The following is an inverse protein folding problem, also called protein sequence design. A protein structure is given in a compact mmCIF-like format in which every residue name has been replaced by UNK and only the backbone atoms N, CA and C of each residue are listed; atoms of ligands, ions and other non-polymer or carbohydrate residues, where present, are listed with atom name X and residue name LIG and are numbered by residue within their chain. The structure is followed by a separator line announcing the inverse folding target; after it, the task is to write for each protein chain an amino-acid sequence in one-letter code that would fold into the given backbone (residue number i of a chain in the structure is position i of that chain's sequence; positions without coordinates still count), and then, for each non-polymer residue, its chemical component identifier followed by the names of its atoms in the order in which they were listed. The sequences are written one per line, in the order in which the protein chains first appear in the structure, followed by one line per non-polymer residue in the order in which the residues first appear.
data_IF_056109603621
#
_entry.id   IF_056109603621
#
_cell.length_a   1.000
_cell.length_b   1.000
_cell.length_c   1.000
_cell.angle_alpha   90.00
_cell.angle_beta   90.00
_cell.angle_gamma   90.00
#
_symmetry.space_group_name_H-M   'P 1'
#
loop_
_entity.id
_entity.type
_entity.pdbx_description
1 polymer ?
#
# COMPACT_ATOMS: atom_id res chain seq x y z
N UNK A 1 13.50 2.37 -1.14
CA UNK A 1 12.65 3.69 -1.22
C UNK A 1 13.62 4.94 -1.23
N UNK A 2 13.03 6.03 -2.62
CA UNK A 2 14.09 7.45 -2.11
C UNK A 2 13.68 8.69 -1.78
N UNK A 3 12.08 8.97 -1.39
CA UNK A 3 11.77 9.70 -0.37
C UNK A 3 10.40 9.37 -0.03
N UNK A 4 9.68 9.51 0.93
CA UNK A 4 9.02 9.57 2.02
C UNK A 4 7.43 9.92 1.28
N UNK A 5 6.95 9.03 1.58
CA UNK A 5 5.13 8.83 0.64
C UNK A 5 4.49 9.82 1.47
N UNK A 6 3.35 10.71 0.93
CA UNK A 6 2.35 11.66 1.48
C UNK A 6 1.45 10.69 2.35
N UNK A 7 0.64 11.46 3.33
CA UNK A 7 -0.60 10.88 3.99
C UNK A 7 -1.16 10.40 3.07
N UNK A 8 -1.82 11.10 1.63
CA UNK A 8 -2.76 10.57 0.40
C UNK A 8 -1.80 9.68 -0.83
N UNK A 9 -0.95 9.14 -0.43
CA UNK A 9 0.04 8.79 -1.13
C UNK A 9 -0.25 7.15 -0.29
N UNK A 10 -0.18 7.37 0.89
CA UNK A 10 -0.22 5.91 1.85
C UNK A 10 -1.51 5.62 1.75
N UNK A 11 -2.87 6.32 1.86
CA UNK A 11 -3.78 6.05 1.42
C UNK A 11 -4.69 5.21 0.08
N UNK A 12 -3.89 5.66 -0.91
CA UNK A 12 -4.13 5.00 -2.22
C UNK A 12 -3.52 3.81 -2.18
N UNK A 13 -2.15 3.81 -1.65
CA UNK A 13 -1.58 2.05 -1.01
C UNK A 13 -2.58 1.41 -0.69
N UNK A 14 -2.92 1.78 0.40
CA UNK A 14 -4.05 1.18 1.51
C UNK A 14 -4.79 0.67 0.37
N UNK A 15 -5.50 1.26 -0.38
CA UNK A 15 -6.75 0.63 -1.20
C UNK A 15 -6.02 -0.24 -2.36
N UNK A 16 -4.53 0.52 -2.85
CA UNK A 16 -4.43 -0.77 -3.67
C UNK A 16 -3.64 -2.34 -3.31
N UNK A 17 -3.56 -2.70 -1.66
CA UNK A 17 -2.78 -3.41 -0.97
C UNK A 17 -4.66 -4.33 -0.95
N UNK A 18 -5.57 -3.27 -0.87
CA UNK A 18 -6.97 -4.29 -0.61
C UNK A 18 -7.30 -4.63 -2.05
N UNK A 19 -6.60 -4.11 -3.11
CA UNK A 19 -7.34 -4.93 -5.13
C UNK A 19 -7.70 -3.97 -5.15
N UNK A 20 -8.41 -2.76 -5.01
CA UNK A 20 -8.94 -1.71 -5.41
C UNK A 20 -8.89 -1.64 -6.52
N UNK A 21 -9.75 -0.92 -7.89
CA UNK A 21 -8.70 -0.90 -9.20
C UNK A 21 -9.02 0.90 -9.30
N UNK A 22 -8.40 1.29 -10.06
CA UNK A 22 -8.25 2.81 -9.99
C UNK A 22 -9.73 3.62 -9.97
N UNK A 23 -10.18 3.43 -10.53
CA UNK A 23 -11.83 3.81 -10.83
C UNK A 23 -12.67 3.72 -9.41
N UNK A 24 -12.80 2.49 -8.56
CA UNK A 24 -13.15 1.87 -7.11
C UNK A 24 -12.09 3.22 -6.30
N UNK A 25 -10.78 3.10 -6.10
CA UNK A 25 -9.94 4.08 -5.20
C UNK A 25 -10.48 5.31 -5.63
N UNK A 26 -10.34 6.02 -6.73
CA UNK A 26 -11.04 7.23 -7.12
C UNK A 26 -12.74 7.63 -6.66
N UNK A 27 -13.37 6.82 -6.41
CA UNK A 27 -14.67 6.78 -6.24
C UNK A 27 -14.28 6.77 -4.59
N UNK A 28 -13.70 5.96 -3.81
CA UNK A 28 -13.56 5.94 -2.12
C UNK A 28 -13.04 7.31 -1.60
N UNK A 29 -11.62 8.00 -2.57
CA UNK A 29 -10.84 9.25 -2.36
C UNK A 29 -11.98 10.52 -2.96
N UNK A 30 -13.24 10.33 -3.56
CA UNK A 30 -13.64 11.46 -3.88
C UNK A 30 -12.52 12.01 -5.26
N UNK A 31 -11.98 11.61 -5.97
CA UNK A 31 -11.36 12.30 -6.89
C UNK A 31 -11.23 11.96 -8.07
N UNK A 32 -10.57 12.12 -9.30
CA UNK A 32 -10.37 11.52 -10.86
C UNK A 32 -9.69 10.57 -10.64
N UNK A 33 -10.19 9.08 -11.37
CA UNK A 33 -9.22 8.30 -12.16
C UNK A 33 -7.94 8.56 -12.42
N UNK A 34 -7.80 9.89 -12.75
CA UNK A 34 -6.45 10.33 -13.42
C UNK A 34 -5.55 11.14 -12.48
N UNK A 35 -5.96 11.12 -11.11
CA UNK A 35 -5.17 11.72 -9.91
C UNK A 35 -4.35 10.31 -9.53
N UNK A 36 -5.42 9.23 -9.42
CA UNK A 36 -4.80 7.97 -8.85
C UNK A 36 -4.05 7.23 -9.77
N UNK A 37 -4.26 7.40 -11.14
CA UNK A 37 -3.08 6.62 -11.89
C UNK A 37 -2.03 7.75 -12.01
N UNK A 38 -2.29 8.79 -12.05
CA UNK A 38 -0.74 9.90 -11.10
C UNK A 38 -0.02 9.39 -9.96
N UNK A 39 -1.21 9.58 -8.80
CA UNK A 39 -0.51 8.91 -7.92
C UNK A 39 0.27 7.74 -7.78
N UNK A 40 -0.19 6.75 -8.49
CA UNK A 40 0.66 4.96 -8.60
C UNK A 40 1.71 5.10 -8.86
N UNK A 41 1.60 6.12 -10.31
CA UNK A 41 3.26 6.42 -11.08
C UNK A 41 4.17 6.84 -10.16
N UNK A 42 3.57 8.06 -9.44
CA UNK A 42 4.54 8.57 -8.54
C UNK A 42 5.18 7.74 -7.48
N UNK A 43 4.46 7.14 -6.86
CA UNK A 43 5.00 6.44 -6.00
C UNK A 43 5.81 5.05 -6.36
N UNK A 44 4.99 4.81 -7.53
CA UNK A 44 6.28 3.27 -8.10
C UNK A 44 7.54 3.91 -8.68
N UNK A 45 7.84 5.28 -8.85
CA UNK A 45 9.17 5.47 -8.95
C UNK A 45 9.85 5.85 -7.50
N UNK A 46 9.24 6.41 -6.17
CA UNK A 46 9.63 6.52 -5.14
C UNK A 46 10.11 5.10 -4.56
N UNK A 47 9.19 3.89 -4.98
CA UNK A 47 10.20 2.62 -4.81
C UNK A 47 11.01 2.01 -5.94
N UNK A 48 11.14 2.75 -6.47
CA UNK A 48 12.05 2.32 -7.78
C UNK A 48 11.90 1.57 -8.53
N UNK A 49 10.41 1.37 -8.76
CA UNK A 49 9.92 -0.28 -9.88
C UNK A 49 9.46 0.61 -10.96
N UNK A 50 10.19 0.25 -12.08
CA UNK A 50 10.03 0.65 -13.29
C UNK A 50 9.16 -0.41 -14.74
N UNK A 51 8.47 0.11 -15.04
CA UNK A 51 7.32 -0.51 -16.02
C UNK A 51 8.32 -1.01 -17.25
N UNK A 52 8.01 -2.45 -17.30
CA UNK A 52 8.91 -3.40 -18.47
C UNK A 52 7.83 -3.75 -19.42
N UNK A 53 6.76 -3.49 -19.12
CA UNK A 53 5.62 -3.70 -20.00
C UNK A 53 4.25 -5.12 -20.21
N UNK A 54 5.42 -6.01 -19.53
CA UNK A 54 4.84 -7.23 -19.09
C UNK A 54 4.09 -6.99 -17.70
N UNK A 55 4.72 -6.90 -16.58
CA UNK A 55 4.53 -6.50 -15.29
C UNK A 55 3.53 -5.75 -14.97
N UNK A 56 2.32 -5.91 -14.40
CA UNK A 56 1.55 -5.27 -13.80
C UNK A 56 2.43 -4.38 -12.40
N UNK A 57 2.57 -2.92 -12.55
CA UNK A 57 3.01 -2.34 -11.52
C UNK A 57 2.74 -2.25 -10.46
N UNK A 58 0.93 -2.28 -10.70
CA UNK A 58 0.21 -2.05 -9.26
C UNK A 58 0.64 -3.03 -7.89
N UNK A 59 0.37 -4.67 -8.60
CA UNK A 59 0.86 -5.61 -8.35
C UNK A 59 2.29 -5.21 -7.23
N UNK A 60 3.53 -4.77 -7.66
CA UNK A 60 4.58 -4.89 -7.48
C UNK A 60 4.50 -3.79 -6.33
N UNK A 61 4.07 -2.76 -6.74
CA UNK A 61 3.81 -1.84 -5.61
C UNK A 61 3.39 -1.73 -4.32
N UNK A 62 1.72 -2.79 -4.69
CA UNK A 62 1.54 -3.03 -3.31
C UNK A 62 2.52 -3.94 -2.80
N UNK A 63 2.96 -4.82 -3.51
CA UNK A 63 3.57 -5.83 -2.35
C UNK A 63 5.08 -4.96 -1.98
N UNK A 64 5.87 -4.26 -2.61
CA UNK A 64 6.60 -3.27 -1.90
C UNK A 64 6.22 -2.52 -0.97
N UNK A 65 5.30 -1.86 -1.09
CA UNK A 65 4.41 -1.04 -0.15
C UNK A 65 4.38 -1.73 1.51
N UNK A 66 3.76 -3.04 1.15
CA UNK A 66 3.79 -4.24 2.43
C UNK A 66 4.65 -4.65 3.07
N UNK A 67 6.16 -4.78 2.33
CA UNK A 67 7.14 -5.20 2.68
C UNK A 67 7.96 -3.73 3.68
N UNK A 68 7.48 -2.49 3.34
CA UNK A 68 8.18 -1.16 3.85
C UNK A 68 7.32 -1.20 4.80
N UNK A 69 5.55 -0.98 4.87
CA UNK A 69 5.05 -0.06 6.20
C UNK A 69 3.68 -1.77 6.73
N UNK A 70 4.14 -2.49 6.57
CA UNK A 70 3.50 -3.75 6.85
C UNK A 70 1.83 -3.71 6.30
N UNK A 71 0.79 -4.13 6.35
CA UNK A 71 -0.27 -4.64 5.74
C UNK A 71 -1.23 -4.58 6.61
N UNK A 72 -2.71 -3.88 6.92
CA UNK A 72 -3.47 -4.38 7.86
C UNK A 72 -4.60 -4.92 7.51
N UNK A 73 -4.41 -5.60 6.17
CA UNK A 73 -5.25 -6.58 5.33
C UNK A 73 -5.18 -8.20 6.55
N UNK A 74 -4.02 -8.17 6.56
CA UNK A 74 -3.52 -9.66 7.22
C UNK A 74 -4.21 -9.77 8.25
N UNK A 75 -4.63 -8.55 9.02
CA UNK A 75 -5.29 -8.33 10.78
C UNK A 75 -7.00 -8.74 10.46
N UNK A 76 -7.37 -8.14 9.18
CA UNK A 76 -8.88 -8.48 8.52
C UNK A 76 -9.16 -9.63 8.00
N UNK A 77 -7.66 -10.12 7.58
CA UNK A 77 -7.78 -12.07 7.44
C UNK A 77 -7.75 -13.26 8.06
N UNK A 78 -7.49 -12.28 9.64
CA UNK A 78 -7.04 -13.26 10.98
C UNK A 78 -5.83 -13.97 10.62
N UNK A 79 -4.53 -13.44 9.47
CA UNK A 79 -3.62 -13.76 9.17
C UNK A 79 -2.36 -13.18 10.06
N UNK A 80 -1.01 -14.01 10.65
CA UNK A 80 -0.05 -13.52 10.82
C UNK A 80 0.53 -12.96 9.98
N UNK A 81 1.22 -11.75 10.09
CA UNK A 81 1.90 -10.60 9.32
C UNK A 81 3.54 -11.49 9.62
N UNK A 82 4.56 -10.72 8.46
CA UNK A 82 6.13 -11.67 9.17
C UNK A 82 6.62 -10.38 9.64
N UNK A 83 5.94 -9.16 10.51
CA UNK A 83 6.20 -7.98 11.31
C UNK A 83 5.61 -8.02 12.44
N UNK A 84 4.91 -9.16 12.70
CA UNK A 84 3.92 -9.42 13.70
C UNK A 84 5.17 -9.73 15.26
N UNK A 85 4.25 -8.89 16.51
CA UNK A 85 5.37 -8.46 17.78
C UNK A 85 4.16 -8.78 18.49
N UNK A 86 4.63 -9.17 19.31
CA UNK A 86 3.80 -9.22 21.08
C UNK A 86 3.77 -7.61 21.79
N UNK A 87 3.13 -7.07 22.13
CA UNK A 87 3.01 -5.63 22.97
C UNK A 87 2.78 -6.02 24.23
N UNK A 88 3.11 -4.69 24.76
CA UNK A 88 2.68 -4.81 26.07
C UNK A 88 1.31 -5.28 26.70
N UNK A 89 0.41 -5.19 26.25
CA UNK A 89 -0.80 -5.59 26.37
C UNK A 89 -1.35 -6.87 26.37
N UNK A 90 -0.52 -7.53 25.67
CA UNK A 90 -0.24 -9.25 25.37
C UNK A 90 -0.70 -9.34 23.75
N UNK A 91 -1.49 -8.34 23.14
CA UNK A 91 -1.84 -8.08 21.86
C UNK A 91 -0.68 -8.54 20.66
N UNK A 92 -1.05 -8.85 19.95
CA UNK A 92 -0.07 -8.80 18.55
C UNK A 92 -0.27 -7.68 17.63
N UNK A 93 0.61 -7.18 17.12
CA UNK A 93 0.25 -5.78 16.15
C UNK A 93 2.15 -5.98 15.33
N UNK A 94 1.87 -5.50 14.29
CA UNK A 94 2.46 -5.03 12.94
C UNK A 94 3.69 -4.10 13.50
N UNK A 95 4.71 -4.45 13.74
CA UNK A 95 5.55 -3.10 14.08
C UNK A 95 6.28 -2.32 12.71
N UNK A 96 5.55 -2.72 11.54
CA UNK A 96 5.51 -1.74 10.60
C UNK A 96 4.48 -0.95 9.77
N UNK A 97 2.96 -1.40 10.90
CA UNK A 97 2.04 -0.63 10.14
C UNK A 97 1.95 0.52 10.88
N UNK A 98 1.84 1.71 9.57
CA UNK A 98 1.58 3.08 9.53
C UNK A 98 -0.29 3.38 9.26
N UNK A 99 -0.63 4.10 10.99
CA UNK A 99 -2.04 4.39 11.50
C UNK A 99 -2.86 5.09 10.81
#
# INVERSE_FOLDING_TARGET
MTRDLTPFEHLVAGHLCDGLSNSAIARETAHSEKVIENTVSRMARAFGIKSDGDTNIRVLLALAYRAHFGDGSFDKLNLECSHSIVGPDGNRYCDKHVD
#
